data_IF_613824085264
#
_entry.id   IF_613824085264
#
_cell.length_a   1.000
_cell.length_b   1.000
_cell.length_c   1.000
_cell.angle_alpha   90.00
_cell.angle_beta   90.00
_cell.angle_gamma   90.00
#
_symmetry.space_group_name_H-M   'P 1'
#
loop_
_entity.id
_entity.type
_entity.pdbx_description
1 polymer ?
#
# COMPACT_ATOMS: atom_id res chain seq x y z
N UNK A 1 -56.42 5.74 -2.04
CA UNK A 1 -55.22 5.39 -0.87
C UNK A 1 -53.75 4.53 -1.23
N UNK A 2 -52.65 5.13 -0.99
CA UNK A 2 -51.60 4.74 -1.18
C UNK A 2 -51.07 5.15 -0.09
N UNK A 3 -50.64 3.69 0.76
CA UNK A 3 -49.50 3.69 2.12
C UNK A 3 -48.21 4.18 1.55
N UNK A 4 -48.06 5.01 2.59
CA UNK A 4 -46.18 5.01 2.10
C UNK A 4 -45.73 4.24 3.19
N UNK A 5 -44.57 3.55 2.95
CA UNK A 5 -44.06 2.50 3.39
C UNK A 5 -43.29 3.57 4.31
N UNK A 6 -42.57 3.26 5.67
CA UNK A 6 -41.93 3.59 6.61
C UNK A 6 -40.31 3.93 5.98
N UNK A 7 -39.45 4.75 6.33
CA UNK A 7 -37.99 4.56 5.86
C UNK A 7 -37.27 3.88 6.86
N UNK A 8 -36.27 2.87 6.44
CA UNK A 8 -35.35 2.38 6.91
C UNK A 8 -34.50 3.18 7.99
N UNK A 9 -34.12 2.58 9.01
CA UNK A 9 -33.57 3.19 10.09
C UNK A 9 -31.96 2.82 10.26
N UNK A 10 -31.80 1.54 9.77
CA UNK A 10 -30.40 1.24 9.69
C UNK A 10 -29.29 0.54 8.21
N UNK A 11 -28.45 0.64 8.14
CA UNK A 11 -27.65 0.16 7.10
C UNK A 11 -27.84 -1.18 6.94
N UNK A 12 -28.34 -2.19 7.97
CA UNK A 12 -28.27 -3.62 8.01
C UNK A 12 -29.75 -3.90 6.90
N UNK A 13 -30.89 -2.98 7.12
CA UNK A 13 -31.64 -3.46 6.48
C UNK A 13 -31.76 -3.16 5.13
N UNK A 14 -31.10 -2.05 4.62
CA UNK A 14 -30.88 -1.74 3.14
C UNK A 14 -30.20 -2.85 2.32
N UNK A 15 -29.60 -3.84 2.86
CA UNK A 15 -28.88 -4.89 2.26
C UNK A 15 -29.99 -6.42 1.88
N UNK A 16 -30.70 -6.36 2.86
CA UNK A 16 -32.19 -7.64 2.73
C UNK A 16 -32.97 -6.95 1.61
N UNK A 17 -33.48 -5.75 1.98
CA UNK A 17 -34.17 -5.27 0.79
C UNK A 17 -33.77 -5.44 -0.93
N UNK A 18 -32.31 -5.01 -0.91
CA UNK A 18 -31.10 -5.09 -2.03
C UNK A 18 -31.58 -6.32 -2.68
N UNK A 19 -31.43 -7.55 -1.82
CA UNK A 19 -30.68 -9.03 -1.77
C UNK A 19 -32.64 -9.66 -2.66
N UNK A 20 -33.77 -8.89 -1.85
CA UNK A 20 -35.09 -9.65 -2.15
C UNK A 20 -35.47 -9.13 -3.60
N UNK A 21 -34.72 -7.92 -3.89
CA UNK A 21 -35.20 -7.53 -5.23
C UNK A 21 -34.23 -8.27 -6.68
N UNK A 22 -33.33 -8.56 -5.92
CA UNK A 22 -32.30 -9.53 -7.01
C UNK A 22 -33.02 -10.56 -7.64
N UNK A 23 -33.47 -11.46 -6.82
CA UNK A 23 -34.13 -12.58 -6.43
C UNK A 23 -35.56 -12.42 -7.22
N UNK A 24 -36.09 -11.56 -7.34
CA UNK A 24 -37.19 -11.30 -8.21
C UNK A 24 -36.87 -11.05 -9.65
N UNK A 25 -35.92 -10.79 -10.31
CA UNK A 25 -35.77 -10.41 -11.70
C UNK A 25 -35.17 -11.63 -12.59
N UNK A 26 -34.77 -13.00 -11.88
CA UNK A 26 -34.26 -14.23 -12.72
C UNK A 26 -35.36 -14.34 -13.87
N UNK A 27 -35.65 -14.03 -14.86
CA UNK A 27 -36.39 -14.77 -15.95
C UNK A 27 -35.24 -15.69 -16.60
N UNK A 28 -35.92 -16.99 -17.40
CA UNK A 28 -35.30 -17.85 -18.09
C UNK A 28 -34.60 -17.76 -19.35
N UNK A 29 -33.37 -17.76 -19.08
CA UNK A 29 -33.25 -18.05 -21.22
C UNK A 29 -32.49 -19.39 -21.43
N UNK A 30 -33.54 -19.87 -22.52
CA UNK A 30 -33.35 -20.81 -23.39
C UNK A 30 -31.63 -20.72 -23.88
N UNK A 31 -31.48 -21.75 -23.68
CA UNK A 31 -30.12 -22.09 -23.98
C UNK A 31 -29.88 -22.53 -25.60
N UNK A 32 -29.85 -21.52 -26.86
CA UNK A 32 -29.69 -21.43 -27.96
C UNK A 32 -28.39 -22.47 -28.22
N UNK A 33 -28.87 -23.40 -28.48
CA UNK A 33 -27.52 -24.47 -29.54
C UNK A 33 -26.75 -23.64 -30.69
N UNK A 34 -25.72 -24.17 -30.96
CA UNK A 34 -24.72 -23.44 -31.86
C UNK A 34 -25.01 -24.42 -33.39
N UNK A 35 -24.74 -23.99 -34.30
CA UNK A 35 -25.33 -24.66 -35.86
C UNK A 35 -24.34 -25.81 -36.03
N UNK A 36 -24.61 -26.72 -36.67
CA UNK A 36 -23.98 -27.87 -37.10
C UNK A 36 -23.02 -27.51 -38.34
N UNK A 37 -21.72 -27.86 -38.67
CA UNK A 37 -20.61 -27.98 -39.69
C UNK A 37 -21.57 -29.01 -40.66
N UNK A 38 -21.22 -28.58 -41.89
CA UNK A 38 -21.81 -30.30 -43.18
C UNK A 38 -20.61 -30.88 -42.92
N UNK A 39 -21.37 -31.93 -42.56
CA UNK A 39 -20.44 -33.16 -43.41
C UNK A 39 -20.64 -34.12 -44.69
N UNK A 40 -20.21 -34.34 -45.45
CA UNK A 40 -19.62 -35.23 -46.88
C UNK A 40 -20.60 -36.01 -46.62
N UNK A 41 -21.24 -36.14 -47.66
CA UNK A 41 -21.86 -37.48 -47.62
C UNK A 41 -20.56 -38.95 -47.81
N UNK A 42 -21.28 -40.20 -47.96
CA UNK A 42 -21.15 -41.58 -48.41
C UNK A 42 -20.85 -42.64 -47.31
N UNK A 43 -20.95 -43.73 -47.69
CA UNK A 43 -22.30 -44.52 -47.26
C UNK A 43 -22.15 -46.02 -46.30
N UNK A 44 -22.82 -46.27 -46.35
CA UNK A 44 -23.14 -47.55 -44.69
C UNK A 44 -22.66 -48.80 -45.42
N UNK A 45 -22.48 -50.21 -44.52
CA UNK A 45 -23.12 -51.19 -44.63
C UNK A 45 -23.51 -51.56 -43.20
N UNK A 46 -25.31 -51.59 -43.16
CA UNK A 46 -25.70 -53.28 -43.19
C UNK A 46 -24.96 -53.98 -41.97
N UNK A 47 -25.81 -54.42 -40.95
CA UNK A 47 -25.71 -55.61 -40.15
C UNK A 47 -26.86 -55.87 -39.27
N UNK A 48 -27.55 -56.74 -39.23
CA UNK A 48 -28.01 -57.19 -37.68
C UNK A 48 -29.51 -56.79 -36.60
N UNK A 49 -30.12 -57.02 -37.26
CA UNK A 49 -31.73 -57.47 -36.34
C UNK A 49 -31.18 -58.35 -35.07
N UNK A 50 -31.84 -57.26 -34.43
CA UNK A 50 -32.42 -58.33 -33.23
C UNK A 50 -33.70 -58.15 -32.94
N UNK A 51 -35.27 -58.11 -33.12
CA UNK A 51 -36.16 -58.31 -32.26
C UNK A 51 -36.35 -58.23 -31.25
N UNK A 52 -36.88 -57.55 -30.42
CA UNK A 52 -37.17 -57.66 -28.82
C UNK A 52 -38.68 -56.91 -28.81
N UNK A 53 -39.60 -57.95 -28.98
CA UNK A 53 -41.09 -58.25 -28.90
C UNK A 53 -41.43 -58.04 -27.53
N UNK A 54 -41.89 -57.19 -26.48
CA UNK A 54 -42.77 -57.79 -25.66
C UNK A 54 -43.78 -56.32 -25.77
N UNK A 55 -45.31 -56.66 -25.36
CA UNK A 55 -46.03 -55.89 -25.39
C UNK A 55 -46.58 -55.68 -24.11
N UNK A 56 -47.33 -54.78 -24.03
CA UNK A 56 -48.88 -54.64 -23.34
C UNK A 56 -49.89 -53.44 -23.02
N UNK A 57 -50.15 -52.58 -24.06
CA UNK A 57 -51.62 -52.15 -23.67
C UNK A 57 -51.28 -50.51 -23.11
N UNK A 58 -51.24 -49.34 -23.06
CA UNK A 58 -51.71 -48.21 -22.69
C UNK A 58 -51.99 -47.46 -23.99
N UNK A 59 -53.57 -47.14 -24.17
CA UNK A 59 -53.66 -46.60 -25.31
C UNK A 59 -53.92 -44.91 -24.26
N UNK A 60 -53.38 -44.59 -24.86
CA UNK A 60 -52.84 -42.70 -25.25
C UNK A 60 -53.55 -41.93 -26.25
N UNK A 61 -54.74 -41.12 -25.15
CA UNK A 61 -55.15 -40.42 -26.39
C UNK A 61 -54.56 -39.36 -26.66
N UNK A 62 -55.16 -38.98 -27.94
CA UNK A 62 -54.86 -37.81 -29.05
C UNK A 62 -55.32 -36.57 -28.22
N UNK A 63 -54.88 -35.28 -27.82
CA UNK A 63 -55.51 -34.23 -27.85
C UNK A 63 -56.11 -33.71 -28.58
N UNK A 64 -57.65 -33.31 -28.60
CA UNK A 64 -57.88 -32.73 -30.06
C UNK A 64 -57.34 -31.23 -30.49
N UNK A 65 -57.12 -30.93 -31.28
CA UNK A 65 -56.80 -29.61 -32.52
C UNK A 65 -57.60 -28.85 -31.65
N UNK A 66 -57.28 -27.54 -31.90
CA UNK A 66 -58.01 -26.13 -31.79
C UNK A 66 -58.79 -25.95 -33.30
N UNK A 67 -59.77 -25.00 -33.13
CA UNK A 67 -60.84 -25.16 -34.47
C UNK A 67 -59.88 -23.77 -35.32
N UNK A 68 -59.84 -24.26 -36.65
CA UNK A 68 -59.13 -22.83 -37.34
C UNK A 68 -60.02 -22.08 -36.93
N UNK A 69 -59.68 -20.87 -37.26
CA UNK A 69 -59.97 -19.72 -36.82
C UNK A 69 -60.77 -18.90 -38.64
N UNK A 70 -62.09 -18.83 -38.50
CA UNK A 70 -62.49 -18.66 -39.86
C UNK A 70 -61.62 -16.60 -39.58
N UNK A 71 -61.56 -16.33 -41.20
CA UNK A 71 -61.26 -15.12 -41.40
C UNK A 71 -62.11 -14.24 -40.91
N UNK A 72 -60.97 -13.10 -40.43
CA UNK A 72 -61.92 -11.78 -39.87
C UNK A 72 -61.96 -10.71 -41.16
N UNK A 73 -62.94 -10.11 -40.74
CA UNK A 73 -63.70 -8.96 -42.21
C UNK A 73 -62.44 -7.77 -42.45
N UNK A 74 -61.99 -8.10 -43.78
CA UNK A 74 -61.18 -6.87 -44.11
C UNK A 74 -61.64 -5.57 -43.38
N UNK A 75 -60.79 -4.40 -42.81
CA UNK A 75 -61.18 -3.13 -42.05
C UNK A 75 -61.07 -2.31 -43.16
N UNK A 76 -61.92 -1.36 -43.32
CA UNK A 76 -61.64 0.08 -44.32
C UNK A 76 -60.39 0.80 -43.84
N UNK A 77 -60.01 1.33 -45.01
CA UNK A 77 -58.96 2.45 -45.18
C UNK A 77 -58.55 2.96 -44.17
N UNK A 78 -57.83 3.03 -43.64
CA UNK A 78 -56.87 4.15 -42.38
C UNK A 78 -56.31 5.11 -43.16
N UNK A 79 -56.43 6.32 -43.21
CA UNK A 79 -55.61 7.14 -43.16
C UNK A 79 -54.52 7.14 -43.32
N UNK A 80 -53.46 7.81 -43.72
CA UNK A 80 -51.77 7.61 -43.38
C UNK A 80 -51.74 8.24 -42.22
N UNK A 81 -51.08 8.09 -41.34
CA UNK A 81 -50.24 8.01 -39.94
C UNK A 81 -49.13 8.75 -40.42
N UNK A 82 -49.35 10.35 -39.97
CA UNK A 82 -48.30 11.24 -40.10
C UNK A 82 -47.42 10.72 -39.21
N UNK A 83 -46.10 10.05 -39.57
CA UNK A 83 -44.75 10.10 -38.88
C UNK A 83 -44.64 11.33 -38.47
N UNK A 84 -44.75 11.62 -37.05
CA UNK A 84 -43.88 13.20 -36.19
C UNK A 84 -42.61 12.54 -36.29
N UNK A 85 -41.79 12.83 -37.10
CA UNK A 85 -40.19 12.79 -37.22
C UNK A 85 -39.90 13.62 -35.94
N UNK A 86 -39.21 12.95 -34.83
CA UNK A 86 -38.53 14.03 -33.69
C UNK A 86 -37.15 14.41 -34.30
N UNK A 87 -36.97 15.74 -34.22
CA UNK A 87 -35.73 15.96 -34.94
C UNK A 87 -34.82 15.08 -33.92
N UNK A 88 -34.06 14.75 -34.26
CA UNK A 88 -32.56 13.98 -33.86
C UNK A 88 -32.03 14.61 -33.76
N UNK A 89 -31.65 15.46 -32.57
CA UNK A 89 -30.15 16.69 -31.60
C UNK A 89 -29.09 15.91 -32.17
N UNK A 90 -28.74 16.24 -33.27
CA UNK A 90 -27.59 15.73 -33.53
C UNK A 90 -26.64 17.17 -32.87
N UNK A 91 -25.29 17.08 -31.95
CA UNK A 91 -24.92 18.05 -31.51
C UNK A 91 -24.44 18.67 -32.41
N UNK A 92 -24.01 20.01 -33.04
CA UNK A 92 -22.86 20.72 -34.09
C UNK A 92 -21.56 20.26 -34.53
N UNK A 93 -20.94 19.93 -35.35
CA UNK A 93 -19.82 18.90 -35.45
C UNK A 93 -18.55 20.09 -35.11
N UNK A 94 -19.00 21.35 -34.65
CA UNK A 94 -18.14 21.87 -34.12
C UNK A 94 -18.04 21.47 -32.37
N UNK A 95 -19.62 21.42 -32.16
CA UNK A 95 -19.05 21.24 -30.47
C UNK A 95 -19.37 19.60 -30.20
N UNK A 96 -19.26 18.98 -31.08
CA UNK A 96 -18.40 17.63 -31.20
C UNK A 96 -17.07 17.13 -31.20
N UNK A 97 -16.62 18.62 -31.85
CA UNK A 97 -14.99 18.51 -32.02
C UNK A 97 -14.51 19.18 -30.94
N UNK A 98 -15.02 20.38 -30.30
CA UNK A 98 -14.43 20.61 -29.34
C UNK A 98 -14.61 19.55 -27.49
N UNK A 99 -16.06 19.06 -28.10
CA UNK A 99 -16.16 17.81 -26.87
C UNK A 99 -14.95 17.02 -26.68
N UNK A 100 -14.92 16.57 -27.81
CA UNK A 100 -13.79 15.16 -27.89
C UNK A 100 -12.40 15.42 -27.80
N UNK A 101 -11.76 17.28 -28.05
CA UNK A 101 -10.50 17.33 -27.68
C UNK A 101 -10.82 17.70 -26.31
N UNK A 102 -11.65 17.96 -25.56
CA UNK A 102 -12.09 18.65 -23.98
C UNK A 102 -12.08 17.29 -23.62
N UNK A 103 -12.35 15.86 -24.14
CA UNK A 103 -11.99 14.62 -23.16
C UNK A 103 -10.67 14.24 -23.08
N UNK A 104 -10.13 14.45 -24.49
CA UNK A 104 -8.92 13.86 -24.18
C UNK A 104 -7.96 14.28 -23.32
N UNK A 105 -7.80 16.08 -23.67
CA UNK A 105 -7.00 17.10 -22.66
C UNK A 105 -7.05 16.71 -21.24
N UNK A 106 -8.52 16.70 -21.03
CA UNK A 106 -8.70 16.28 -19.51
C UNK A 106 -8.37 14.54 -18.99
N UNK A 107 -8.43 13.83 -20.06
CA UNK A 107 -7.88 12.65 -19.55
C UNK A 107 -6.22 12.14 -19.30
N UNK A 108 -5.50 13.05 -20.03
CA UNK A 108 -4.16 13.28 -20.29
C UNK A 108 -3.80 13.96 -19.13
N UNK A 109 -4.03 15.16 -18.87
CA UNK A 109 -3.91 16.00 -17.84
C UNK A 109 -4.05 15.41 -16.18
N UNK A 110 -4.96 14.18 -16.24
CA UNK A 110 -5.52 13.76 -14.87
C UNK A 110 -4.34 12.32 -14.60
N UNK A 111 -4.01 11.47 -16.16
CA UNK A 111 -3.38 10.44 -15.84
C UNK A 111 -1.87 11.12 -15.31
N UNK A 112 -1.53 12.09 -16.01
CA UNK A 112 -0.09 12.77 -15.63
C UNK A 112 -0.08 13.33 -14.26
N UNK A 113 -1.49 13.87 -13.92
CA UNK A 113 -1.26 14.34 -12.19
C UNK A 113 -1.22 13.50 -11.16
N UNK A 114 -1.73 12.50 -11.51
CA UNK A 114 -1.96 11.09 -10.57
C UNK A 114 -0.71 10.28 -10.54
N UNK A 115 0.00 10.22 -11.48
CA UNK A 115 1.18 9.33 -11.70
C UNK A 115 2.32 10.80 -11.26
N UNK A 116 2.62 11.51 -11.00
CA UNK A 116 2.88 12.45 -10.20
C UNK A 116 2.83 12.47 -8.51
N UNK A 117 1.90 12.17 -8.05
CA UNK A 117 1.05 11.56 -6.66
C UNK A 117 1.84 10.43 -6.46
N UNK A 118 1.47 9.56 -7.07
CA UNK A 118 2.03 8.18 -7.07
C UNK A 118 3.48 7.81 -6.90
N UNK A 119 4.31 8.96 -7.58
CA UNK A 119 5.94 8.79 -7.18
C UNK A 119 5.96 7.84 -5.83
N UNK A 120 6.61 6.85 -5.99
CA UNK A 120 7.47 6.05 -4.82
C UNK A 120 8.46 7.24 -4.50
N UNK A 121 8.13 7.38 -3.04
CA UNK A 121 9.18 8.37 -2.37
C UNK A 121 10.43 7.15 -2.94
N UNK A 122 11.97 8.56 -2.39
CA UNK A 122 12.94 8.23 -3.63
C UNK A 122 13.35 6.93 -2.18
N UNK A 123 13.68 5.66 -3.11
CA UNK A 123 14.51 4.60 -2.33
C UNK A 123 15.56 5.59 -1.31
N UNK A 124 15.22 5.16 0.22
CA UNK A 124 16.27 5.65 0.86
C UNK A 124 18.00 5.23 0.20
N UNK A 125 18.61 6.32 0.02
CA UNK A 125 19.94 6.52 -1.05
C UNK A 125 21.21 5.41 -0.17
N UNK A 126 20.68 5.40 1.02
CA UNK A 126 21.69 4.41 1.83
C UNK A 126 21.33 2.78 1.39
N UNK A 127 22.23 2.15 1.09
CA UNK A 127 21.85 0.75 0.89
C UNK A 127 21.54 -0.19 2.49
N UNK A 128 21.76 0.20 3.93
CA UNK A 128 21.17 -0.24 5.09
C UNK A 128 19.56 -0.09 4.76
N UNK A 129 19.43 0.57 3.85
CA UNK A 129 18.07 1.32 4.18
C UNK A 129 16.78 0.10 3.50
N UNK A 130 17.70 -0.83 2.12
CA UNK A 130 16.69 -1.91 2.02
C UNK A 130 16.42 -3.05 2.92
N UNK A 131 17.73 -3.47 3.79
CA UNK A 131 17.16 -4.08 5.37
C UNK A 131 16.73 -3.91 6.39
N UNK A 132 15.92 -2.53 6.24
CA UNK A 132 16.16 -1.84 7.80
C UNK A 132 14.36 -1.87 8.07
N UNK A 133 14.36 -2.82 9.19
CA UNK A 133 12.60 -2.92 10.15
C UNK A 133 12.66 -1.97 11.02
N UNK A 134 11.72 -1.20 10.92
CA UNK A 134 11.83 -0.01 12.13
C UNK A 134 9.97 -0.26 13.00
N UNK A 135 10.52 -0.20 14.46
CA UNK A 135 9.49 -0.65 14.77
C UNK A 135 9.20 1.05 15.50
N UNK A 136 7.89 1.79 15.73
CA UNK A 136 7.52 2.64 16.22
C UNK A 136 6.58 2.40 17.21
N UNK A 137 6.10 2.67 18.18
CA UNK A 137 5.19 3.22 19.12
C UNK A 137 3.91 3.54 18.36
N UNK A 138 2.79 3.05 19.11
CA UNK A 138 1.44 3.51 18.52
C UNK A 138 0.57 4.21 20.05
N UNK A 139 0.85 5.50 19.19
CA UNK A 139 -0.19 6.50 20.57
C UNK A 139 0.60 7.75 20.76
N UNK A 140 0.43 8.46 21.82
CA UNK A 140 1.26 9.65 22.32
C UNK A 140 2.31 9.25 23.69
N UNK A 141 2.16 7.70 23.99
CA UNK A 141 3.24 7.23 24.94
C UNK A 141 3.71 6.02 24.73
N UNK A 142 5.32 6.20 24.44
CA UNK A 142 5.99 5.50 23.71
C UNK A 142 5.87 3.99 24.87
N UNK A 143 5.57 3.23 24.52
CA UNK A 143 5.29 1.54 25.02
C UNK A 143 6.52 1.17 24.80
N UNK A 144 7.43 1.47 23.68
CA UNK A 144 8.45 0.22 23.84
C UNK A 144 9.89 1.17 24.56
N UNK A 145 10.47 0.35 24.93
CA UNK A 145 11.66 -0.07 25.95
C UNK A 145 13.26 -0.59 25.59
N UNK A 146 14.15 -0.35 26.39
CA UNK A 146 15.49 -0.90 26.57
C UNK A 146 15.35 -2.32 26.44
N UNK A 147 14.49 -2.92 27.26
CA UNK A 147 14.61 -4.67 27.42
C UNK A 147 13.80 -4.88 26.21
N UNK A 148 12.83 -4.68 25.22
CA UNK A 148 12.43 -4.97 23.50
C UNK A 148 13.81 -4.72 23.28
N UNK A 149 14.39 -3.29 23.36
CA UNK A 149 15.58 -3.71 22.26
C UNK A 149 16.60 -4.61 22.18
N UNK A 150 16.83 -5.00 23.84
CA UNK A 150 17.90 -6.20 24.41
C UNK A 150 17.06 -7.27 23.81
N UNK A 151 15.94 -7.48 23.80
CA UNK A 151 15.70 -8.73 23.27
C UNK A 151 15.44 -9.54 21.86
N UNK A 152 15.31 -8.13 21.20
CA UNK A 152 15.43 -7.84 19.77
C UNK A 152 16.91 -8.59 19.30
N UNK A 153 17.75 -8.32 20.24
CA UNK A 153 19.36 -7.97 20.32
C UNK A 153 19.85 -9.48 20.07
N UNK A 154 19.08 -10.47 20.62
CA UNK A 154 19.50 -11.50 21.00
C UNK A 154 19.03 -12.61 19.56
N UNK A 155 20.52 -13.68 19.62
CA UNK A 155 20.52 -14.13 18.21
C UNK A 155 19.71 -15.48 18.82
N UNK A 156 19.71 -15.59 20.01
CA UNK A 156 18.43 -16.89 20.46
C UNK A 156 16.84 -16.87 20.00
N UNK A 157 16.29 -15.80 19.76
CA UNK A 157 15.44 -15.21 19.89
C UNK A 157 14.78 -14.86 18.42
N UNK A 158 16.07 -13.66 18.25
CA UNK A 158 15.79 -12.99 16.64
C UNK A 158 16.58 -13.04 15.71
N UNK A 159 17.19 -14.64 15.28
CA UNK A 159 18.08 -15.16 14.46
C UNK A 159 18.47 -14.29 13.49
N UNK A 160 17.28 -13.71 12.88
CA UNK A 160 17.39 -12.68 11.34
C UNK A 160 17.75 -11.63 12.07
N UNK A 161 18.20 -10.97 13.26
CA UNK A 161 18.17 -9.61 13.90
C UNK A 161 19.62 -9.66 13.66
N UNK A 162 20.66 -9.42 12.41
CA UNK A 162 21.94 -8.78 12.22
C UNK A 162 22.66 -7.47 13.19
N UNK A 163 21.84 -6.51 13.30
CA UNK A 163 21.99 -4.66 14.09
C UNK A 163 20.51 -4.89 14.96
N UNK A 164 20.76 -4.28 15.99
CA UNK A 164 19.69 -3.26 16.31
C UNK A 164 19.93 -2.58 16.88
N UNK A 165 19.12 -1.28 17.06
CA UNK A 165 19.38 0.31 17.45
C UNK A 165 18.45 0.53 18.34
N UNK A 166 18.17 0.93 19.50
CA UNK A 166 17.32 1.65 20.25
C UNK A 166 17.49 2.89 19.39
N UNK A 167 16.63 3.98 19.86
CA UNK A 167 16.92 5.35 19.31
C UNK A 167 15.90 6.12 20.28
N UNK A 168 16.67 7.64 20.76
CA UNK A 168 15.74 8.17 21.72
C UNK A 168 16.72 10.03 21.02
N UNK A 169 15.59 10.41 20.31
CA UNK A 169 15.78 11.86 19.55
C UNK A 169 15.24 13.01 19.66
N UNK A 170 16.27 13.91 20.20
CA UNK A 170 15.47 15.25 20.62
C UNK A 170 16.28 16.63 19.97
N UNK A 171 15.21 17.17 19.25
CA UNK A 171 16.28 18.61 18.95
C UNK A 171 16.65 19.45 20.04
N UNK A 172 18.17 19.50 19.87
CA UNK A 172 19.08 20.42 20.85
C UNK A 172 20.17 21.34 20.30
N UNK A 173 20.41 22.18 21.17
CA UNK A 173 21.34 22.86 20.68
C UNK A 173 22.69 22.21 21.31
N UNK A 174 23.37 22.25 19.84
CA UNK A 174 25.26 21.87 20.62
C UNK A 174 25.89 23.32 20.04
N UNK A 175 26.83 23.26 21.51
CA UNK A 175 27.63 24.30 21.45
C UNK A 175 28.71 24.25 21.98
N UNK A 176 29.79 24.63 21.16
CA UNK A 176 31.58 24.84 21.64
C UNK A 176 32.19 26.03 20.74
N UNK A 177 32.93 26.32 22.38
CA UNK A 177 33.78 27.73 21.48
C UNK A 177 33.05 29.08 21.30
N UNK A 178 32.17 28.95 22.07
CA UNK A 178 31.22 30.68 21.45
C UNK A 178 30.51 30.23 20.20
N UNK A 179 30.50 28.66 19.42
CA UNK A 179 29.78 28.86 18.47
C UNK A 179 28.37 27.55 18.87
N UNK A 180 27.26 28.10 18.10
CA UNK A 180 26.05 27.22 18.48
C UNK A 180 25.48 26.77 17.44
N UNK A 181 25.05 25.44 17.36
CA UNK A 181 24.42 24.72 16.08
C UNK A 181 23.01 23.69 16.57
N UNK A 182 22.41 24.26 16.02
CA UNK A 182 21.10 23.26 16.00
C UNK A 182 21.00 21.96 15.09
N UNK A 183 20.89 20.80 16.32
CA UNK A 183 21.05 19.60 15.78
C UNK A 183 19.91 18.25 16.50
N UNK A 184 20.06 17.08 16.11
CA UNK A 184 19.24 16.17 16.53
C UNK A 184 20.40 15.55 17.06
N UNK A 185 19.86 15.26 18.79
CA UNK A 185 20.79 14.02 19.40
C UNK A 185 20.16 12.82 19.29
N UNK A 186 20.95 12.38 19.17
CA UNK A 186 20.56 11.12 19.10
C UNK A 186 20.98 9.89 19.91
N UNK A 187 20.90 9.44 20.77
CA UNK A 187 20.58 8.19 21.88
C UNK A 187 20.67 6.62 21.03
N UNK A 188 21.67 5.84 21.30
CA UNK A 188 21.75 5.02 20.36
C UNK A 188 22.88 4.15 21.21
N UNK A 189 23.34 3.01 20.56
CA UNK A 189 24.06 2.01 21.19
C UNK A 189 25.11 1.96 19.53
N UNK A 190 26.31 0.89 19.59
CA UNK A 190 27.04 0.82 18.83
C UNK A 190 26.35 0.23 17.25
N UNK A 191 25.30 -0.08 17.54
CA UNK A 191 24.36 -1.09 16.39
C UNK A 191 23.75 0.08 15.24
N UNK A 192 24.12 0.96 16.29
CA UNK A 192 23.22 2.40 15.65
C UNK A 192 24.15 3.17 13.88
N UNK A 193 25.24 2.45 14.11
CA UNK A 193 26.04 2.49 12.82
C UNK A 193 25.98 1.22 11.55
N UNK A 194 25.78 -0.02 12.10
CA UNK A 194 25.12 -0.53 10.73
C UNK A 194 23.55 -0.78 10.30
N UNK A 195 22.64 -0.37 11.35
CA UNK A 195 21.50 -0.34 11.53
C UNK A 195 21.08 1.21 10.12
N UNK A 196 22.12 1.98 10.17
CA UNK A 196 21.81 3.47 9.25
C UNK A 196 22.44 3.96 8.51
N UNK A 197 23.52 2.46 8.13
CA UNK A 197 24.25 2.59 7.35
C UNK A 197 25.45 3.61 7.73
N UNK A 198 26.17 4.75 8.60
CA UNK A 198 26.41 5.58 9.04
C UNK A 198 28.08 4.87 8.83
N UNK A 199 29.30 5.28 8.63
CA UNK A 199 30.36 4.77 8.96
C UNK A 199 31.42 6.78 9.80
N UNK A 200 32.54 5.89 10.45
CA UNK A 200 33.40 6.89 11.51
C UNK A 200 34.06 6.93 10.39
N UNK A 201 34.41 8.09 10.12
CA UNK A 201 35.25 9.75 9.65
C UNK A 201 36.81 9.37 10.18
N UNK A 202 36.34 10.04 11.68
CA UNK A 202 37.68 10.01 12.25
C UNK A 202 37.08 9.54 14.20
N UNK A 203 38.24 8.88 14.82
CA UNK A 203 38.00 7.87 16.18
C UNK A 203 37.75 6.66 15.89
N UNK A 204 36.36 6.95 17.07
CA UNK A 204 35.73 6.05 17.29
C UNK A 204 34.10 5.69 17.75
N UNK A 205 33.29 5.04 17.86
CA UNK A 205 31.79 4.71 18.40
C UNK A 205 32.31 4.75 19.86
N UNK A 206 31.40 4.60 20.72
CA UNK A 206 31.24 4.65 22.52
C UNK A 206 30.82 2.58 22.06
N UNK A 207 31.54 2.58 22.89
CA UNK A 207 31.78 0.87 23.92
C UNK A 207 30.38 0.75 24.22
N UNK A 208 29.83 -1.16 24.83
CA UNK A 208 28.76 -1.38 25.10
C UNK A 208 28.83 -1.09 26.84
N UNK A 209 30.14 -0.65 27.50
CA UNK A 209 30.48 -0.45 28.48
C UNK A 209 30.12 1.11 28.88
N UNK A 210 30.27 2.18 28.31
CA UNK A 210 29.92 3.32 27.65
C UNK A 210 28.66 3.73 27.33
N UNK A 211 27.84 2.61 27.15
CA UNK A 211 26.47 3.07 26.87
C UNK A 211 25.95 2.33 28.06
N UNK A 212 26.70 1.21 29.23
CA UNK A 212 25.69 0.84 30.03
C UNK A 212 25.79 1.96 31.70
N UNK A 213 27.21 2.69 31.51
CA UNK A 213 27.77 3.35 32.16
C UNK A 213 26.96 4.77 31.86
N UNK A 214 26.05 5.70 31.11
CA UNK A 214 25.96 6.89 30.88
C UNK A 214 26.70 7.29 30.15
N UNK A 215 28.30 7.21 29.64
CA UNK A 215 29.18 7.97 29.58
C UNK A 215 28.96 8.98 28.89
N UNK A 216 29.10 10.44 29.29
CA UNK A 216 29.59 11.70 28.80
C UNK A 216 30.27 11.82 27.30
N UNK A 217 29.87 10.76 26.49
CA UNK A 217 30.81 11.02 24.99
C UNK A 217 29.92 11.43 24.19
N UNK A 218 30.35 11.80 22.78
CA UNK A 218 29.45 12.10 21.57
C UNK A 218 30.00 11.79 20.56
N UNK A 219 29.81 11.44 19.30
CA UNK A 219 30.26 11.16 17.72
C UNK A 219 29.47 12.52 17.20
N UNK A 220 29.79 13.34 16.54
CA UNK A 220 29.19 14.51 15.68
C UNK A 220 28.95 14.38 14.22
N UNK A 221 28.08 14.29 13.80
CA UNK A 221 28.17 14.36 12.21
C UNK A 221 29.08 15.82 11.55
N UNK A 222 29.65 14.88 10.25
CA UNK A 222 30.58 15.91 9.39
C UNK A 222 29.89 17.08 9.44
N UNK A 223 29.17 17.70 9.35
CA UNK A 223 28.59 19.20 9.20
C UNK A 223 28.23 19.89 10.27
N UNK A 224 28.46 18.89 11.70
CA UNK A 224 28.26 19.86 13.04
C UNK A 224 29.63 19.96 13.43
N UNK A 225 30.47 19.17 12.95
CA UNK A 225 31.85 18.64 13.33
C UNK A 225 32.40 19.90 12.33
N UNK A 226 32.26 20.19 11.36
CA UNK A 226 32.95 21.61 10.83
C UNK A 226 32.67 22.74 11.33
N UNK A 227 31.34 23.01 11.25
CA UNK A 227 30.61 24.07 11.91
C UNK A 227 31.14 24.70 13.27
N UNK A 228 31.58 23.77 14.32
CA UNK A 228 31.75 23.85 15.78
C UNK A 228 33.45 23.82 15.80
N UNK A 229 34.16 23.22 14.94
CA UNK A 229 35.53 23.46 14.92
C UNK A 229 36.24 23.45 13.32
N UNK A 230 36.41 24.65 12.97
CA UNK A 230 36.45 25.09 11.47
C UNK A 230 37.98 24.71 11.75
N UNK A 231 38.63 23.93 11.38
CA UNK A 231 39.99 23.85 10.87
C UNK A 231 40.63 23.11 12.40
N UNK A 232 40.35 23.01 12.86
CA UNK A 232 40.52 22.68 14.37
C UNK A 232 39.73 21.20 14.40
N UNK A 233 40.65 20.04 14.24
CA UNK A 233 40.11 18.30 14.73
C UNK A 233 38.93 18.57 15.66
N UNK A 234 37.60 18.04 15.56
CA UNK A 234 36.39 17.80 16.22
C UNK A 234 36.33 16.87 17.33
N UNK A 235 37.28 15.56 17.21
CA UNK A 235 38.42 14.75 17.98
C UNK A 235 38.89 15.08 19.21
N UNK A 236 38.42 14.91 20.52
CA UNK A 236 39.17 15.19 21.69
C UNK A 236 38.72 16.18 22.53
N UNK A 237 37.78 17.22 21.28
CA UNK A 237 37.21 18.44 22.36
C UNK A 237 35.68 18.24 23.01
N UNK A 238 35.26 19.27 23.95
CA UNK A 238 34.35 19.32 24.80
C UNK A 238 33.53 19.90 24.02
N UNK A 239 32.10 19.59 23.88
CA UNK A 239 31.38 20.22 23.50
C UNK A 239 29.69 19.73 24.61
N UNK A 240 29.17 20.89 24.55
CA UNK A 240 27.85 21.19 25.58
C UNK A 240 26.53 20.40 24.45
N UNK A 241 26.04 19.69 25.00
CA UNK A 241 24.53 19.26 24.40
C UNK A 241 23.28 19.12 25.65
N UNK A 242 22.38 19.76 25.64
CA UNK A 242 21.28 19.97 26.48
C UNK A 242 21.59 20.66 27.84
N UNK A 243 22.85 21.33 27.50
CA UNK A 243 23.30 21.94 28.67
C UNK A 243 23.80 21.39 29.41
N UNK A 244 24.61 19.74 28.91
CA UNK A 244 25.50 18.72 29.57
C UNK A 244 26.81 18.95 28.98
N UNK A 245 27.55 19.00 29.26
CA UNK A 245 29.51 18.65 28.59
C UNK A 245 29.46 16.94 28.06
N UNK A 246 29.66 17.10 26.89
CA UNK A 246 30.04 15.71 26.31
C UNK A 246 31.65 15.66 25.82
N UNK A 247 32.47 14.89 25.91
CA UNK A 247 33.41 14.61 24.78
C UNK A 247 33.18 14.04 23.49
N UNK A 248 34.12 14.23 23.01
CA UNK A 248 34.20 13.99 20.78
C UNK A 248 35.15 13.01 20.92
N UNK A 249 34.45 11.76 20.40
CA UNK A 249 35.09 10.92 20.48
C UNK A 249 35.24 10.41 19.39
N UNK A 250 34.55 10.58 18.34
CA UNK A 250 34.33 10.99 16.62
C UNK A 250 33.81 11.33 15.57
N UNK A 251 33.74 11.46 14.57
CA UNK A 251 33.31 12.20 13.87
C UNK A 251 32.82 11.55 12.50
N UNK A 252 30.92 11.36 12.23
CA UNK A 252 31.43 10.33 10.95
C UNK A 252 31.04 11.30 9.83
N UNK A 253 31.47 10.14 8.65
CA UNK A 253 31.79 10.43 6.86
C UNK A 253 30.30 11.18 6.77
N UNK A 254 30.80 11.95 6.00
CA UNK A 254 30.07 12.40 5.08
C UNK A 254 28.83 11.70 4.41
N UNK A 255 27.59 11.97 4.03
CA UNK A 255 26.55 10.89 3.72
C UNK A 255 26.77 11.20 2.39
N UNK A 256 26.80 10.04 1.48
CA UNK A 256 26.48 10.06 0.05
C UNK A 256 25.56 10.33 -0.38
N UNK A 257 24.83 10.92 -0.04
CA UNK A 257 23.23 11.13 -0.69
C UNK A 257 23.17 12.68 -0.67
N UNK A 258 24.00 13.55 0.07
CA UNK A 258 23.89 15.24 0.32
C UNK A 258 22.44 15.55 1.41
N UNK A 259 22.40 14.38 2.33
CA UNK A 259 21.41 14.17 3.24
C UNK A 259 21.93 15.19 4.35
N UNK A 260 20.77 15.74 5.37
CA UNK A 260 21.28 16.72 6.45
C UNK A 260 22.09 15.99 7.43
N UNK A 261 23.58 16.11 7.52
CA UNK A 261 24.77 15.06 8.57
C UNK A 261 24.04 16.33 9.87
N UNK A 262 22.99 16.28 10.63
CA UNK A 262 23.08 17.37 11.71
C UNK A 262 22.82 16.16 13.16
N UNK A 263 23.49 15.24 13.23
CA UNK A 263 23.42 14.07 14.19
C UNK A 263 24.10 14.54 15.14
N UNK A 264 24.39 14.68 16.49
CA UNK A 264 24.72 14.17 17.57
C UNK A 264 24.28 13.07 18.26
N UNK A 265 25.41 11.83 17.75
CA UNK A 265 25.05 10.53 18.50
C UNK A 265 25.46 10.68 19.77
N UNK A 266 25.12 9.88 20.31
CA UNK A 266 25.57 9.73 22.39
C UNK A 266 25.06 8.49 22.79
N UNK A 267 25.20 7.72 23.80
CA UNK A 267 25.22 6.53 24.34
C UNK A 267 23.51 6.92 24.58
N UNK A 268 22.74 5.80 24.51
CA UNK A 268 21.05 5.96 24.21
C UNK A 268 20.98 5.82 26.10
N UNK A 269 21.80 5.76 27.14
CA UNK A 269 21.57 6.24 28.47
C UNK A 269 21.53 7.79 28.97
N UNK A 270 22.81 7.68 28.48
CA UNK A 270 22.79 9.52 28.67
C UNK A 270 21.91 10.35 27.65
N UNK A 271 21.43 10.04 26.79
CA UNK A 271 20.31 10.75 26.54
C UNK A 271 18.85 10.20 26.78
N UNK A 272 18.38 9.25 27.46
CA UNK A 272 17.31 9.23 28.33
C UNK A 272 17.53 9.59 29.97
N UNK A 273 18.75 9.88 30.54
CA UNK A 273 19.16 10.75 31.62
C UNK A 273 18.95 12.01 30.88
N UNK A 274 18.91 12.92 30.22
CA UNK A 274 18.62 14.37 29.44
C UNK A 274 17.06 14.71 29.52
N UNK A 275 16.47 13.59 28.68
CA UNK A 275 15.31 13.64 28.16
C UNK A 275 14.04 13.56 29.54
N UNK A 276 14.56 13.31 30.84
CA UNK A 276 13.67 12.52 31.78
C UNK A 276 12.59 11.68 31.90
N UNK A 277 12.73 10.57 30.42
CA UNK A 277 11.63 9.58 30.16
C UNK A 277 11.90 8.60 31.64
N UNK A 278 11.02 8.85 32.24
CA UNK A 278 10.56 8.42 33.76
C UNK A 278 11.02 6.88 33.31
N UNK A 279 11.86 6.19 34.62
CA UNK A 279 12.52 5.62 35.06
C UNK A 279 13.87 4.95 33.85
N UNK A 280 14.36 5.48 32.94
CA UNK A 280 15.36 5.37 32.00
C UNK A 280 15.68 4.47 30.84
N UNK A 281 13.49 3.90 30.95
CA UNK A 281 13.99 2.57 30.03
C UNK A 281 13.12 3.09 28.57
N UNK A 282 12.49 3.35 28.80
CA UNK A 282 11.25 4.27 27.28
C UNK A 282 11.99 4.63 26.03
N UNK A 283 11.80 4.38 24.92
CA UNK A 283 12.86 4.63 23.76
C UNK A 283 11.73 4.63 22.49
N UNK A 284 12.30 6.09 21.83
CA UNK A 284 11.29 7.03 20.73
C UNK A 284 11.32 5.73 20.08
N UNK A 285 11.63 4.67 19.17
CA UNK A 285 11.63 3.93 18.30
C UNK A 285 13.05 2.70 18.15
N UNK A 286 12.87 1.40 17.69
CA UNK A 286 13.66 0.72 17.12
C UNK A 286 13.99 0.37 16.19
N UNK A 287 15.23 0.02 15.60
CA UNK A 287 15.28 -0.30 14.43
C UNK A 287 16.52 -1.04 14.67
N UNK A 288 16.10 -2.17 12.77
CA UNK A 288 16.68 -3.34 13.15
C UNK A 288 17.19 -3.80 12.48
N UNK A 289 18.16 -4.64 11.65
CA UNK A 289 18.59 -4.50 9.86
C UNK A 289 18.79 -6.11 9.66
N UNK A 290 18.07 -6.74 9.04
CA UNK A 290 18.09 -7.78 8.26
C UNK A 290 19.43 -8.36 7.69
N UNK A 291 20.27 -9.53 7.65
CA UNK A 291 21.52 -9.62 7.23
C UNK A 291 20.83 -9.85 5.69
N UNK A 292 19.63 -9.82 5.08
CA UNK A 292 19.90 -9.69 3.55
C UNK A 292 18.23 -9.42 3.00
N UNK A 293 18.18 -8.95 2.06
CA UNK A 293 16.92 -8.43 1.72
C UNK A 293 16.09 -9.38 1.54
N UNK A 294 16.14 -10.73 1.90
CA UNK A 294 15.49 -12.14 1.63
C UNK A 294 14.83 -12.10 3.04
N UNK A 295 16.06 -12.11 3.94
CA UNK A 295 15.34 -12.37 5.09
C UNK A 295 14.94 -11.46 5.96
N UNK A 296 14.95 -10.25 5.06
CA UNK A 296 13.39 -8.81 5.76
C UNK A 296 12.25 -9.29 6.41
N UNK A 297 11.52 -10.40 5.61
CA UNK A 297 10.24 -10.89 5.79
C UNK A 297 10.23 -12.28 7.30
N UNK A 298 11.17 -12.35 6.94
CA UNK A 298 11.41 -13.54 8.22
C UNK A 298 11.53 -12.72 9.46
N UNK A 299 12.76 -11.70 9.51
CA UNK A 299 12.82 -10.61 10.13
C UNK A 299 11.98 -9.87 10.89
N UNK A 300 10.69 -9.69 10.26
CA UNK A 300 10.00 -8.94 10.56
C UNK A 300 8.85 -9.82 11.21
N UNK A 301 8.95 -11.08 10.84
CA UNK A 301 7.87 -11.99 11.78
C UNK A 301 8.51 -12.18 13.27
N UNK A 302 9.78 -12.30 13.29
CA UNK A 302 9.97 -12.69 14.19
C UNK A 302 10.35 -11.66 15.18
N UNK A 303 10.40 -10.56 14.50
CA UNK A 303 10.42 -9.15 15.52
C UNK A 303 8.90 -8.72 16.21
N UNK A 304 8.05 -9.24 14.84
CA UNK A 304 6.66 -8.44 15.65
C UNK A 304 6.09 -9.72 16.78
N UNK A 305 6.50 -11.11 16.27
CA UNK A 305 6.17 -12.15 17.20
C UNK A 305 6.48 -11.69 18.49
N UNK A 306 8.34 -11.36 18.36
CA UNK A 306 8.61 -11.23 20.16
C UNK A 306 7.77 -10.43 20.88
N UNK A 307 7.71 -9.11 19.89
CA UNK A 307 6.84 -7.71 20.22
C UNK A 307 5.48 -8.44 20.93
N UNK A 308 4.94 -8.91 20.31
CA UNK A 308 3.46 -9.21 20.66
C UNK A 308 3.22 -10.06 22.25
N UNK A 309 4.54 -10.92 22.46
CA UNK A 309 4.67 -11.65 23.34
C UNK A 309 4.99 -11.01 24.23
N UNK A 310 5.98 -10.12 24.59
CA UNK A 310 6.55 -9.36 25.18
C UNK A 310 5.51 -8.54 25.75
N UNK A 311 5.40 -7.68 24.92
CA UNK A 311 3.93 -6.66 25.09
C UNK A 311 2.50 -7.55 25.62
N UNK A 312 2.77 -8.49 25.85
CA UNK A 312 0.88 -9.58 26.27
C UNK A 312 0.10 -9.02 25.43
N UNK A 313 0.20 -8.35 24.12
CA UNK A 313 -0.69 -8.62 23.14
C UNK A 313 -1.75 -9.58 22.23
N UNK A 314 -2.85 -10.46 22.72
CA UNK A 314 -3.44 -10.89 21.87
C UNK A 314 -3.71 -11.04 20.69
N UNK A 315 -4.31 -9.93 20.16
CA UNK A 315 -4.78 -9.34 19.15
C UNK A 315 -3.80 -8.86 18.15
N UNK A 316 -3.44 -8.56 17.26
CA UNK A 316 -2.04 -7.62 16.09
C UNK A 316 -2.86 -7.22 15.77
N UNK A 317 -4.16 -6.69 15.82
CA UNK A 317 -5.10 -5.53 15.31
C UNK A 317 -5.25 -4.51 16.60
N UNK A 318 -4.74 -4.67 17.37
CA UNK A 318 -4.54 -3.53 18.50
C UNK A 318 -3.11 -3.40 19.65
N UNK A 319 -2.46 -3.67 18.64
CA UNK A 319 -1.20 -3.38 19.24
C UNK A 319 -0.63 -1.99 19.67
N UNK A 320 0.02 -1.86 20.70
CA UNK A 320 1.01 -0.62 21.10
C UNK A 320 1.56 -0.11 20.33
N UNK A 321 2.14 -0.85 18.95
CA UNK A 321 3.67 -0.84 18.21
C UNK A 321 2.70 -1.44 16.51
N UNK A 322 4.07 -0.46 16.00
CA UNK A 322 3.86 -1.09 14.13
C UNK A 322 5.04 -1.58 13.70
N UNK A 323 5.17 -2.50 13.26
CA UNK A 323 6.44 -3.12 12.48
C UNK A 323 6.46 -2.67 11.38
N UNK A 324 7.51 -1.81 10.28
CA UNK A 324 7.27 -1.31 9.22
C UNK A 324 8.74 -2.02 8.39
N UNK A 325 8.81 -2.58 7.30
CA UNK A 325 9.97 -2.48 6.35
C UNK A 325 10.06 -1.62 5.21
N UNK A 326 11.12 -1.05 5.02
CA UNK A 326 11.22 -0.14 3.76
C UNK A 326 11.16 -0.90 2.39
N UNK A 327 11.66 -1.90 2.63
CA UNK A 327 11.48 -2.90 1.46
C UNK A 327 10.07 -3.27 1.20
N UNK A 328 9.55 -3.73 2.04
CA UNK A 328 7.73 -3.84 1.65
C UNK A 328 7.03 -2.85 1.31
N UNK A 329 7.33 -1.22 1.74
CA UNK A 329 6.77 -0.48 1.33
C UNK A 329 6.86 -0.12 -0.19
N UNK A 330 8.28 -0.05 -0.37
CA UNK A 330 8.64 0.32 -2.15
C UNK A 330 8.01 -1.13 -3.31
N UNK A 331 7.83 -2.10 -2.98
CA UNK A 331 7.29 -2.79 -3.45
C UNK A 331 5.49 -2.76 -4.39
N UNK A 332 4.73 -2.33 -3.51
CA UNK A 332 3.26 -1.62 -3.47
C UNK A 332 3.09 -0.09 -3.82
N UNK A 333 3.87 0.48 -4.61
CA UNK A 333 3.66 1.23 -4.91
C UNK A 333 4.00 1.14 -6.57
N UNK A 334 4.66 0.43 -6.80
CA UNK A 334 5.05 0.12 -8.13
C UNK A 334 4.01 -0.40 -8.75
N UNK A 335 3.51 -2.11 -8.49
CA UNK A 335 2.67 -2.32 -8.81
C UNK A 335 0.77 -1.93 -8.80
N UNK A 336 0.94 -0.78 -7.84
CA UNK A 336 -0.53 0.04 -7.72
C UNK A 336 -0.32 1.02 -9.22
N UNK A 337 1.05 1.70 -9.18
CA UNK A 337 1.40 2.39 -11.08
C UNK A 337 1.44 1.59 -11.87
N UNK A 338 1.77 0.54 -11.80
CA UNK A 338 1.80 -0.15 -13.16
C UNK A 338 0.40 -0.73 -13.27
N UNK A 339 -0.69 -1.10 -12.29
CA UNK A 339 -2.77 -1.15 -12.82
C UNK A 339 -3.23 0.06 -13.21
N UNK A 340 -2.59 1.32 -12.74
CA UNK A 340 -3.06 2.68 -12.94
C UNK A 340 -2.98 3.00 -14.22
N UNK A 341 -1.59 2.96 -14.58
CA UNK A 341 -0.98 2.94 -15.58
C UNK A 341 -1.81 2.28 -16.86
N UNK A 342 -2.01 0.84 -16.48
CA UNK A 342 -2.93 0.39 -17.36
C UNK A 342 -4.22 0.76 -17.58
N UNK A 343 -4.71 1.02 -16.44
CA UNK A 343 -5.77 1.41 -16.35
C UNK A 343 -6.40 2.78 -17.48
N UNK A 344 -5.71 3.84 -17.19
CA UNK A 344 -5.20 5.36 -17.89
C UNK A 344 -4.83 4.90 -19.20
N UNK A 345 -4.69 4.05 -19.88
CA UNK A 345 -4.18 3.43 -21.49
C UNK A 345 -5.32 3.10 -22.01
N UNK A 346 -6.03 2.67 -21.21
CA UNK A 346 -7.40 1.73 -21.58
C UNK A 346 -8.05 2.70 -22.21
N UNK A 347 -8.64 3.35 -20.75
CA UNK A 347 -9.86 4.82 -20.64
C UNK A 347 -10.23 5.60 -22.35
N UNK A 348 -8.98 6.13 -22.84
CA UNK A 348 -8.75 6.53 -23.87
C UNK A 348 -9.20 6.07 -25.38
N UNK A 349 -9.51 4.35 -25.18
CA UNK A 349 -9.67 3.31 -25.62
C UNK A 349 -10.88 3.31 -26.43
N UNK A 350 -11.45 3.09 -25.11
CA UNK A 350 -13.12 3.46 -25.32
C UNK A 350 -13.87 4.53 -25.68
N UNK A 351 -13.22 5.75 -25.27
CA UNK A 351 -13.23 7.15 -25.81
C UNK A 351 -13.21 7.02 -27.20
N UNK A 352 -12.18 6.76 -27.86
CA UNK A 352 -12.06 6.61 -29.33
C UNK A 352 -13.33 6.42 -30.34
N UNK A 353 -13.46 4.37 -28.85
CA UNK A 353 -14.27 3.80 -30.15
C UNK A 353 -16.07 4.80 -30.15
N UNK A 354 -15.98 5.19 -28.94
CA UNK A 354 -17.41 6.00 -29.03
C UNK A 354 -17.75 7.19 -29.87
N UNK A 355 -16.33 7.91 -30.38
CA UNK A 355 -15.96 8.75 -31.36
C UNK A 355 -16.11 8.01 -33.08
N UNK A 356 -15.74 6.74 -33.22
CA UNK A 356 -15.91 6.11 -34.35
C UNK A 356 -17.23 5.66 -34.17
N UNK A 357 -17.92 5.73 -33.47
CA UNK A 357 -19.25 4.89 -33.61
C UNK A 357 -20.54 6.10 -33.95
N UNK A 358 -19.72 7.28 -33.17
CA UNK A 358 -20.65 8.64 -33.40
C UNK A 358 -20.25 8.86 -34.88
N UNK A 359 -19.07 8.73 -35.47
CA UNK A 359 -19.12 9.37 -36.89
C UNK A 359 -19.61 8.28 -38.21
N UNK A 360 -19.85 7.14 -37.64
CA UNK A 360 -20.45 5.90 -38.61
C UNK A 360 -21.82 6.23 -39.01
N UNK A 361 -22.08 6.60 -37.63
CA UNK A 361 -24.25 6.82 -37.75
C UNK A 361 -24.40 8.29 -38.42
N UNK A 362 -23.54 9.12 -38.56
CA UNK A 362 -24.08 10.51 -38.83
C UNK A 362 -23.71 10.21 -40.91
#
# INVERSE_FOLDING_TARGET
MHGRRPRPTSPAELIDDALAELAASSRPVAATAARPRPAVAAPLPAEDTQLVRRGSGAEEAEPPRPPIAAPAPVPAARPPRRRIALPRLTLSPRLQRTLGVAGIVVGVASAAGLAAALRPAPAPADPSGATRITVLPRGSVSSLTMADAGALADPSVVPDASAVAPIVERSEAVTAGGQQVSATMTGSTAGWLTTTGHSIARGRIFTSTEVTSGAHVTVLGSSIAQRLFPGSGATGQSVTIAGRPFSVIGVLAAPTAGGGDSVALVPVTSAQGITGTAGGRTVDHILVTAPSQEAVYTAYQEVNNLLLQTHHTANPFSTDFTVTAAALTSGHSALLLWGLGLLAAVAPLLGAVAILRLRRAA
#
